data_IF_961310688203
#
_entry.id   IF_961310688203
#
_cell.length_a   1.000
_cell.length_b   1.000
_cell.length_c   1.000
_cell.angle_alpha   90.00
_cell.angle_beta   90.00
_cell.angle_gamma   90.00
#
_symmetry.space_group_name_H-M   'P 1'
#
loop_
_entity.id
_entity.type
_entity.pdbx_description
1 polymer ?
#
# COMPACT_ATOMS: atom_id res chain seq x y z
N UNK A 1 -11.24 -14.15 27.82
CA UNK A 1 -10.95 -13.29 26.63
C UNK A 1 -10.46 -12.14 27.48
N UNK A 2 -8.75 -11.46 26.35
CA UNK A 2 -9.16 -10.36 27.08
C UNK A 2 -9.77 -9.00 26.04
N UNK A 3 -9.83 -8.26 26.94
CA UNK A 3 -10.79 -7.26 25.84
C UNK A 3 -9.42 -6.14 25.04
N UNK A 4 -10.58 -6.09 23.93
CA UNK A 4 -9.21 -5.17 23.19
C UNK A 4 -10.21 -3.63 23.20
N UNK A 5 -9.35 -2.79 23.53
CA UNK A 5 -9.74 -1.21 23.03
C UNK A 5 -9.32 -0.56 21.71
N UNK A 6 -8.45 -0.95 21.70
CA UNK A 6 -8.13 -0.23 20.10
C UNK A 6 -7.41 -1.35 19.52
N UNK A 7 -7.74 -1.47 18.22
CA UNK A 7 -6.92 -2.41 16.91
C UNK A 7 -6.52 -1.49 15.82
N UNK A 8 -5.39 -2.11 15.47
CA UNK A 8 -4.89 -1.36 14.21
C UNK A 8 -4.35 -2.65 13.08
N UNK A 9 -4.83 -2.14 12.11
CA UNK A 9 -4.92 -3.05 10.94
C UNK A 9 -4.03 -2.30 9.67
N UNK A 10 -3.09 -2.98 9.71
CA UNK A 10 -2.47 -2.66 8.13
C UNK A 10 -2.46 -3.66 6.99
N UNK A 11 -2.71 -2.48 5.94
CA UNK A 11 -3.52 -2.89 4.70
C UNK A 11 -2.30 -3.26 3.48
N UNK A 12 -2.23 -3.75 2.73
CA UNK A 12 -1.12 -3.75 1.47
C UNK A 12 -1.93 -3.94 0.24
N UNK A 13 -3.49 -3.67 0.05
CA UNK A 13 -4.33 -4.09 -0.84
C UNK A 13 -4.13 -5.36 -1.82
N UNK A 14 -3.52 -5.97 -1.45
CA UNK A 14 -3.39 -7.51 -1.56
C UNK A 14 -5.05 -7.54 -1.67
N UNK A 15 -5.54 -9.12 -2.52
CA UNK A 15 -6.36 -9.81 -2.82
C UNK A 15 -7.27 -10.22 -1.30
N UNK A 16 -6.54 -10.40 -0.50
CA UNK A 16 -6.97 -11.17 0.75
C UNK A 16 -6.93 -10.01 1.58
N UNK A 17 -6.54 -8.90 1.74
CA UNK A 17 -7.24 -7.97 2.43
C UNK A 17 -7.91 -7.35 2.47
N UNK A 18 -9.49 -7.86 1.89
CA UNK A 18 -11.03 -7.62 2.28
C UNK A 18 -11.19 -8.48 3.31
N UNK A 19 -10.71 -9.97 3.27
CA UNK A 19 -11.12 -10.95 4.50
C UNK A 19 -10.53 -10.18 5.94
N UNK A 20 -9.35 -9.50 5.46
CA UNK A 20 -8.75 -9.30 6.86
C UNK A 20 -9.48 -7.58 7.51
N UNK A 21 -9.83 -7.19 6.38
CA UNK A 21 -10.63 -5.89 6.97
C UNK A 21 -11.80 -6.79 7.58
N UNK A 22 -12.57 -7.55 7.18
CA UNK A 22 -13.76 -7.70 7.48
C UNK A 22 -14.35 -8.78 9.10
N UNK A 23 -12.74 -9.06 9.04
CA UNK A 23 -12.17 -9.87 10.25
C UNK A 23 -12.19 -8.64 11.31
N UNK A 24 -11.38 -7.94 10.90
CA UNK A 24 -10.87 -6.57 12.45
C UNK A 24 -12.21 -6.14 12.49
N UNK A 25 -12.88 -5.77 11.38
CA UNK A 25 -14.20 -5.04 11.82
C UNK A 25 -14.87 -6.22 13.15
N UNK A 26 -15.39 -6.81 12.53
CA UNK A 26 -16.14 -8.47 13.60
C UNK A 26 -15.10 -8.17 14.93
N UNK A 27 -13.86 -8.27 15.05
CA UNK A 27 -13.69 -8.05 15.99
C UNK A 27 -13.27 -7.10 17.15
N UNK A 28 -13.50 -5.64 16.25
CA UNK A 28 -13.74 -4.18 17.02
C UNK A 28 -15.32 -4.57 17.19
N UNK A 29 -16.14 -4.96 16.76
CA UNK A 29 -17.85 -4.73 17.35
C UNK A 29 -17.81 -5.94 18.43
N UNK A 30 -17.25 -6.66 18.56
CA UNK A 30 -17.24 -7.71 19.87
C UNK A 30 -16.67 -7.39 20.84
N UNK A 31 -15.50 -6.59 20.63
CA UNK A 31 -14.77 -5.87 21.91
C UNK A 31 -15.09 -4.78 22.15
N UNK A 32 -16.01 -3.63 21.67
CA UNK A 32 -16.32 -2.26 21.60
C UNK A 32 -15.11 -1.34 21.03
N UNK A 33 -14.40 -2.32 20.70
CA UNK A 33 -12.85 -1.52 20.15
C UNK A 33 -12.81 -0.43 19.13
N UNK A 34 -11.87 0.59 19.00
CA UNK A 34 -11.96 1.09 18.03
C UNK A 34 -10.77 0.46 16.73
N UNK A 35 -11.25 0.62 15.96
CA UNK A 35 -10.69 0.20 14.66
C UNK A 35 -10.01 1.21 13.97
N UNK A 36 -8.12 1.04 13.89
CA UNK A 36 -7.67 1.75 12.46
C UNK A 36 -7.12 1.24 11.55
N UNK A 37 -7.29 1.73 10.18
CA UNK A 37 -6.68 1.23 9.26
C UNK A 37 -5.39 2.15 8.76
N UNK A 38 -4.01 1.31 8.08
CA UNK A 38 -2.97 1.89 7.91
C UNK A 38 -2.74 1.32 6.51
N UNK A 39 -2.09 2.26 5.57
CA UNK A 39 -1.50 1.98 4.56
C UNK A 39 -0.27 2.71 4.31
N UNK A 40 0.76 1.69 3.86
CA UNK A 40 2.48 2.80 3.55
C UNK A 40 2.59 2.69 1.98
N UNK A 41 2.37 4.11 2.31
CA UNK A 41 2.69 4.57 0.82
C UNK A 41 4.46 4.22 0.53
N UNK A 42 4.69 3.20 -0.25
CA UNK A 42 6.41 3.12 -0.34
C UNK A 42 7.26 4.29 -0.84
N UNK A 43 8.14 4.83 -0.66
CA UNK A 43 8.95 5.61 -1.74
C UNK A 43 9.51 5.43 -2.57
N UNK A 44 8.93 6.21 -3.47
CA UNK A 44 9.49 5.55 -5.35
C UNK A 44 10.86 6.58 -4.75
N UNK A 45 12.22 5.74 -5.36
CA UNK A 45 12.84 6.28 -5.67
C UNK A 45 12.86 6.34 -7.10
N UNK A 46 12.99 7.94 -7.15
CA UNK A 46 13.42 8.75 -8.51
C UNK A 46 14.63 8.72 -8.43
N UNK A 47 15.71 7.99 -9.42
CA UNK A 47 17.17 8.09 -9.73
C UNK A 47 17.29 9.78 -10.25
N UNK A 48 17.14 11.02 -9.55
CA UNK A 48 17.40 11.72 -10.21
C UNK A 48 19.00 12.68 -11.35
N UNK A 49 19.04 10.72 -11.88
CA UNK A 49 20.22 10.56 -12.81
C UNK A 49 19.20 10.52 -14.43
N UNK A 50 18.03 10.60 -14.23
CA UNK A 50 17.28 10.29 -15.36
C UNK A 50 16.69 11.64 -15.43
N UNK A 51 16.45 12.64 -15.09
CA UNK A 51 15.70 13.82 -14.96
C UNK A 51 17.21 15.26 -16.03
N UNK A 52 18.84 14.34 -15.30
CA UNK A 52 19.64 15.36 -16.32
C UNK A 52 19.81 14.77 -17.55
N UNK A 53 19.57 13.43 -17.67
CA UNK A 53 19.91 13.03 -18.85
C UNK A 53 18.69 13.68 -20.04
N UNK A 54 19.14 14.79 -21.03
CA UNK A 54 18.23 15.16 -22.05
C UNK A 54 17.85 13.90 -22.92
N UNK A 55 16.52 13.76 -23.36
CA UNK A 55 15.84 12.90 -23.92
C UNK A 55 16.81 12.38 -25.55
N UNK A 56 17.34 11.13 -25.49
CA UNK A 56 18.06 10.69 -26.63
C UNK A 56 17.32 10.18 -27.79
N UNK A 57 17.12 10.93 -28.48
CA UNK A 57 16.46 10.93 -29.97
C UNK A 57 16.68 9.63 -30.11
N UNK A 58 15.81 9.31 -30.58
CA UNK A 58 15.54 7.25 -30.63
C UNK A 58 15.50 7.49 -32.17
N UNK A 59 16.70 7.51 -32.90
CA UNK A 59 16.22 7.12 -34.15
C UNK A 59 16.01 5.91 -34.60
N UNK A 60 15.06 5.73 -35.23
CA UNK A 60 13.87 4.43 -35.77
C UNK A 60 14.53 4.32 -37.15
N UNK A 61 15.57 5.01 -37.52
CA UNK A 61 16.06 4.87 -39.16
C UNK A 61 17.02 3.52 -39.22
N UNK A 62 17.35 2.72 -38.34
CA UNK A 62 18.28 1.20 -38.56
C UNK A 62 17.29 0.36 -38.09
N UNK A 63 16.60 0.30 -38.82
CA UNK A 63 15.67 -1.53 -39.18
C UNK A 63 15.57 -1.29 -41.10
N UNK A 64 16.65 -1.73 -41.46
CA UNK A 64 16.30 -2.27 -42.79
C UNK A 64 16.42 -3.93 -42.72
#
# INVERSE_FOLDING_TARGET
MALYRKLLLAIDFASDSEMLCWHASEMAEIHGASLSLVHVVEPVVTDSAFDTLPPIPVDFDDIH
#
